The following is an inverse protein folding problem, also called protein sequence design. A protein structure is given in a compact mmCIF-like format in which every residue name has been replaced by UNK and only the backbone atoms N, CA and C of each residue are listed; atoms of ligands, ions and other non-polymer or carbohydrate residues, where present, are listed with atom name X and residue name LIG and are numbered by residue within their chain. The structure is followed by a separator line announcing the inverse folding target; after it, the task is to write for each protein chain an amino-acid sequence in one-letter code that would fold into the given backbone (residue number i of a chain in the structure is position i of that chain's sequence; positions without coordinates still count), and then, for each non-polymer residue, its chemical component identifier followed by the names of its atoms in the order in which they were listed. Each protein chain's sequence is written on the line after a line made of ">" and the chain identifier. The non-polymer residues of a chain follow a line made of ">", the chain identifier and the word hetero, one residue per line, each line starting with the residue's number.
data_IF_987284219704
#
_entry.id   IF_987284219704
#
_cell.length_a   1.000
_cell.length_b   1.000
_cell.length_c   1.000
_cell.angle_alpha   90.00
_cell.angle_beta   90.00
_cell.angle_gamma   90.00
#
_symmetry.space_group_name_H-M   'P 1'
#
loop_
_entity.id
_entity.type
_entity.pdbx_description
1 polymer ?
#
# COMPACT_ATOMS: atom_id res chain seq x y z
N UNK A 1 -2.24 -3.68 6.10
CA UNK A 1 -2.52 -3.34 5.08
C UNK A 1 -2.45 -4.69 3.92
N UNK A 2 -2.97 -3.92 2.59
CA UNK A 2 -3.65 -4.87 1.60
C UNK A 2 -2.69 -4.10 0.47
N UNK A 3 -2.35 -5.13 -0.31
CA UNK A 3 -2.48 -4.70 -2.10
C UNK A 3 -3.77 -5.07 -3.04
N UNK A 4 -4.14 -4.15 -3.17
CA UNK A 4 -5.28 -4.67 -3.82
C UNK A 4 -5.23 -4.96 -5.35
N UNK A 5 -4.36 -4.64 -5.83
CA UNK A 5 -4.16 -5.47 -7.41
C UNK A 5 -3.87 -7.02 -7.24
N UNK A 6 -2.99 -7.16 -5.86
CA UNK A 6 -2.07 -8.92 -6.00
C UNK A 6 -2.96 -9.64 -5.12
N UNK A 7 -4.34 -8.72 -4.33
CA UNK A 7 -4.89 -9.75 -3.24
C UNK A 7 -5.99 -9.39 -3.30
N UNK A 8 -7.18 -8.12 -3.32
CA UNK A 8 -8.48 -7.99 -3.43
C UNK A 8 -9.09 -7.72 -4.91
N UNK A 9 -8.10 -7.46 -5.59
CA UNK A 9 -8.94 -7.52 -6.84
C UNK A 9 -8.50 -8.32 -8.65
N UNK A 10 -7.86 -9.14 -7.80
CA UNK A 10 -7.09 -10.22 -8.41
C UNK A 10 -7.81 -11.00 -9.58
N UNK A 11 -9.11 -11.12 -9.84
CA UNK A 11 -10.26 -11.07 -10.78
C UNK A 11 -10.51 -10.01 -11.48
N UNK A 12 -10.47 -9.36 -11.58
CA UNK A 12 -10.45 -7.97 -12.26
C UNK A 12 -9.35 -8.02 -13.67
N UNK A 13 -9.53 -7.83 -14.79
CA UNK A 13 -8.47 -7.70 -16.09
C UNK A 13 -7.74 -6.60 -15.54
N UNK A 14 -6.65 -6.21 -15.80
CA UNK A 14 -5.58 -5.37 -15.56
C UNK A 14 -5.86 -4.53 -16.16
N UNK A 15 -6.40 -4.32 -17.39
CA UNK A 15 -6.82 -3.21 -18.02
C UNK A 15 -7.91 -2.17 -17.35
N UNK A 16 -8.77 -3.05 -16.31
CA UNK A 16 -9.89 -2.53 -15.75
C UNK A 16 -9.17 -2.07 -14.46
N UNK A 17 -8.12 -2.38 -13.84
CA UNK A 17 -7.05 -1.97 -12.59
C UNK A 17 -6.71 -0.72 -13.15
N UNK A 18 -6.23 -1.01 -14.14
CA UNK A 18 -5.54 0.68 -14.95
C UNK A 18 -6.42 1.52 -14.90
N UNK A 19 -7.43 1.28 -15.64
CA UNK A 19 -8.50 2.44 -15.63
C UNK A 19 -9.00 3.27 -14.36
N UNK A 20 -9.34 2.22 -13.18
CA UNK A 20 -9.80 2.58 -12.10
C UNK A 20 -8.35 3.41 -10.95
N UNK A 21 -7.58 3.08 -11.68
CA UNK A 21 -5.72 3.83 -11.22
C UNK A 21 -5.24 2.95 -9.80
N UNK A 22 -6.01 1.64 -9.47
CA UNK A 22 -5.37 0.14 -8.92
C UNK A 22 -4.08 -0.15 -10.07
N UNK A 23 -2.71 0.34 -9.33
CA UNK A 23 -1.80 -0.24 -9.60
C UNK A 23 -1.11 -1.19 -8.60
N UNK A 24 -0.09 -1.85 -9.59
CA UNK A 24 0.56 -2.54 -8.64
C UNK A 24 1.42 -2.08 -7.43
N UNK A 25 1.82 -0.51 -7.25
CA UNK A 25 2.14 0.44 -6.29
C UNK A 25 1.25 0.46 -5.21
N UNK A 26 -0.48 0.82 -5.50
CA UNK A 26 -1.19 0.80 -4.41
C UNK A 26 -1.21 0.50 -2.80
N UNK A 27 -1.33 0.88 -2.07
CA UNK A 27 -1.10 0.39 -0.65
C UNK A 27 -2.61 0.78 -0.25
N UNK A 28 -3.28 0.07 0.37
CA UNK A 28 -4.24 0.07 0.69
C UNK A 28 -4.43 0.19 2.52
N UNK A 29 -4.47 0.60 3.16
CA UNK A 29 -3.99 1.16 4.72
C UNK A 29 -5.69 1.38 5.26
N UNK A 30 -6.06 0.31 6.17
CA UNK A 30 -7.54 -0.01 7.16
C UNK A 30 -6.45 1.15 8.75
N UNK A 31 -6.61 2.48 8.67
CA UNK A 31 -6.02 2.67 9.83
C UNK A 31 -7.64 2.45 11.79
N UNK A 32 -6.95 1.41 12.49
CA UNK A 32 -7.80 1.23 13.58
C UNK A 32 -7.99 2.64 14.00
N UNK A 33 -8.40 2.03 15.86
CA UNK A 33 -8.58 3.25 16.79
C UNK A 33 -6.88 3.04 17.84
N UNK A 34 -5.65 2.90 17.03
CA UNK A 34 -4.65 2.84 18.01
C UNK A 34 -4.36 4.30 18.31
N UNK A 35 -3.04 4.59 19.56
CA UNK A 35 -2.62 5.53 19.45
C UNK A 35 -2.02 6.14 18.30
N UNK A 36 -2.44 7.90 17.64
CA UNK A 36 -1.94 8.24 16.70
C UNK A 36 0.09 8.57 16.74
N UNK A 37 0.21 8.19 17.60
CA UNK A 37 1.87 8.56 17.94
C UNK A 37 2.54 7.64 17.44
N UNK A 38 2.21 6.11 17.57
CA UNK A 38 2.29 4.60 17.14
C UNK A 38 2.16 4.67 15.70
N UNK A 39 0.85 5.10 15.45
CA UNK A 39 0.67 5.10 13.92
C UNK A 39 1.92 5.91 12.92
N UNK A 40 1.82 6.91 13.36
CA UNK A 40 2.72 7.96 13.02
C UNK A 40 4.35 7.33 12.56
N UNK A 41 4.53 6.94 14.33
CA UNK A 41 5.81 6.35 14.17
C UNK A 41 6.25 4.99 13.17
N UNK A 42 5.27 4.37 13.17
CA UNK A 42 5.28 2.93 12.65
C UNK A 42 5.08 3.46 10.99
N UNK A 43 4.25 4.47 10.54
CA UNK A 43 4.53 4.71 9.06
C UNK A 43 5.27 5.31 8.56
N UNK A 44 6.09 6.22 9.53
CA UNK A 44 7.17 7.07 8.84
C UNK A 44 8.43 6.13 8.77
N UNK A 45 8.60 5.21 9.67
CA UNK A 45 9.42 4.12 10.22
C UNK A 45 9.46 3.23 8.63
N UNK A 46 8.20 2.83 7.86
CA UNK A 46 8.33 2.18 7.03
C UNK A 46 8.37 2.50 5.66
N UNK A 47 8.24 3.72 5.80
CA UNK A 47 8.68 4.75 4.38
C UNK A 47 10.50 4.55 4.73
N UNK A 48 11.08 4.88 5.58
CA UNK A 48 12.41 5.09 5.98
C UNK A 48 12.94 3.96 5.20
N UNK A 49 12.58 2.79 5.87
CA UNK A 49 12.93 1.34 5.48
C UNK A 49 12.62 1.12 4.18
N UNK A 50 11.70 1.58 3.11
CA UNK A 50 11.42 1.16 1.61
C UNK A 50 12.67 1.57 1.18
N UNK A 51 13.27 2.56 1.18
CA UNK A 51 14.16 3.07 0.78
C UNK A 51 15.27 2.21 0.47
N UNK A 52 15.80 1.00 1.18
CA UNK A 52 16.61 0.25 1.22
C UNK A 52 16.59 -0.95 -0.03
N UNK A 53 15.24 -0.75 -0.94
CA UNK A 53 15.08 -1.77 -1.72
C UNK A 53 14.95 -1.81 -2.98
N UNK A 54 15.14 0.21 -3.05
CA UNK A 54 14.89 0.54 -4.63
C UNK A 54 16.33 1.40 -4.78
N UNK A 55 17.21 0.49 -5.67
CA UNK A 55 18.20 1.28 -6.06
C UNK A 55 18.12 2.01 -7.45
N UNK A 56 17.95 2.91 -6.89
CA UNK A 56 18.21 3.85 -8.74
C UNK A 56 19.59 3.85 -8.98
#
# INVERSE_FOLDING_TARGET
>A
ITFPYTQTHVDMPDEEKDKRGIDEYLIRLSVGIEDYNDIEADIIQALENSKVGVIS
#
